data_IF_277497884902
#
_entry.id   IF_277497884902
#
_cell.length_a   1.000
_cell.length_b   1.000
_cell.length_c   1.000
_cell.angle_alpha   90.00
_cell.angle_beta   90.00
_cell.angle_gamma   90.00
#
_symmetry.space_group_name_H-M   'P 1'
#
loop_
_entity.id
_entity.type
_entity.pdbx_description
1 polymer ?
#
# COMPACT_ATOMS: atom_id res chain seq x y z
N UNK A 1 7.25 -31.52 -12.26
CA UNK A 1 5.97 -31.59 -11.49
C UNK A 1 6.28 -31.10 -10.15
N UNK A 2 5.75 -30.29 -10.06
CA UNK A 2 6.20 -29.44 -8.53
C UNK A 2 4.58 -29.29 -8.32
N UNK A 3 4.32 -29.63 -6.61
CA UNK A 3 3.25 -29.99 -6.22
C UNK A 3 2.49 -28.92 -5.88
N UNK A 4 1.02 -28.70 -6.12
CA UNK A 4 -0.09 -27.73 -6.22
C UNK A 4 -0.08 -27.49 -5.13
N UNK A 5 0.48 -27.91 -4.03
CA UNK A 5 -0.04 -27.36 -2.16
C UNK A 5 0.35 -26.10 -1.95
N UNK A 6 1.93 -25.64 -2.81
CA UNK A 6 2.07 -23.89 -2.47
C UNK A 6 1.15 -22.75 -3.26
N UNK A 7 0.31 -23.23 -4.50
CA UNK A 7 -0.35 -22.45 -5.18
C UNK A 7 -1.86 -21.71 -4.22
N UNK A 8 -2.01 -22.47 -3.26
CA UNK A 8 -3.42 -22.81 -3.15
C UNK A 8 -3.91 -21.85 -1.54
N UNK A 9 -2.55 -22.08 -0.78
CA UNK A 9 -2.28 -20.86 0.51
C UNK A 9 -1.91 -19.63 0.34
N UNK A 10 -1.10 -19.39 -1.09
CA UNK A 10 -1.17 -18.07 -1.54
C UNK A 10 -2.62 -17.75 -1.87
N UNK A 11 -3.58 -17.96 -2.91
CA UNK A 11 -4.66 -17.63 -3.17
C UNK A 11 -5.71 -17.23 -1.83
N UNK A 12 -5.32 -18.21 -0.57
CA UNK A 12 -6.35 -18.13 0.34
C UNK A 12 -5.83 -16.84 1.05
N UNK A 13 -4.62 -16.48 1.18
CA UNK A 13 -4.53 -14.89 2.29
C UNK A 13 -4.73 -13.80 1.57
N UNK A 14 -4.85 -13.77 0.13
CA UNK A 14 -5.00 -12.32 -1.03
C UNK A 14 -6.42 -12.34 -0.50
N UNK A 15 -7.34 -13.10 -0.83
CA UNK A 15 -9.22 -13.16 -0.31
C UNK A 15 -9.92 -13.14 0.99
N UNK A 16 -8.86 -13.59 1.80
CA UNK A 16 -9.63 -13.08 3.76
C UNK A 16 -9.53 -11.51 3.69
N UNK A 17 -8.74 -11.05 3.30
CA UNK A 17 -8.66 -9.32 3.74
C UNK A 17 -8.87 -8.48 2.46
N UNK A 18 -9.96 -9.03 1.41
CA UNK A 18 -10.26 -8.81 0.56
C UNK A 18 -12.37 -8.61 0.74
N UNK A 19 -12.97 -9.74 1.55
CA UNK A 19 -13.99 -9.96 1.77
C UNK A 19 -15.11 -8.92 2.77
N UNK A 20 -14.19 -8.77 3.50
CA UNK A 20 -14.87 -7.42 5.02
C UNK A 20 -14.45 -6.07 4.28
N UNK A 21 -15.48 -5.07 3.41
CA UNK A 21 -14.81 -3.89 2.46
C UNK A 21 -14.73 -2.50 3.85
N UNK A 22 -14.62 -3.45 4.84
CA UNK A 22 -13.75 -1.97 5.96
C UNK A 22 -12.48 -2.67 6.41
N UNK A 23 -11.55 -2.71 5.77
CA UNK A 23 -10.10 -2.92 5.66
C UNK A 23 -9.47 -2.05 5.55
N UNK A 24 -9.57 -0.95 6.28
CA UNK A 24 -8.28 -0.05 7.11
C UNK A 24 -7.61 -0.45 7.60
N UNK A 25 -7.10 -1.63 7.85
CA UNK A 25 -5.94 -2.08 8.84
C UNK A 25 -4.80 -1.44 9.20
N UNK A 26 -4.76 -0.06 9.67
CA UNK A 26 -3.91 -0.05 10.14
C UNK A 26 -3.13 -1.02 11.88
N UNK A 27 -2.35 -1.68 11.61
CA UNK A 27 -1.33 -2.25 12.82
C UNK A 27 -0.69 -1.35 12.94
N UNK A 28 -1.35 -0.30 14.21
CA UNK A 28 -0.34 0.00 15.68
C UNK A 28 0.25 -0.75 15.92
N UNK A 29 1.84 -0.89 15.39
CA UNK A 29 2.81 -1.78 16.05
C UNK A 29 3.26 -0.98 16.83
N UNK A 30 2.42 -0.94 18.28
CA UNK A 30 2.82 -0.06 20.03
C UNK A 30 2.99 -1.33 20.89
N UNK A 31 3.83 -2.02 21.55
CA UNK A 31 3.97 -2.50 22.19
C UNK A 31 4.36 -4.39 21.98
N UNK A 32 6.40 -4.48 22.48
CA UNK A 32 6.16 -5.97 22.32
C UNK A 32 7.79 -5.72 21.65
N UNK A 33 8.79 -5.04 22.40
CA UNK A 33 10.05 -5.05 22.14
C UNK A 33 10.67 -5.76 23.25
N UNK A 34 10.79 -7.40 23.03
CA UNK A 34 11.55 -8.53 23.24
C UNK A 34 12.78 -8.95 22.66
N UNK A 35 13.95 -8.20 23.79
CA UNK A 35 15.38 -8.80 23.13
C UNK A 35 15.23 -10.01 23.33
N UNK A 36 16.17 -10.90 22.01
CA UNK A 36 17.08 -11.84 22.60
C UNK A 36 18.24 -12.05 21.14
N UNK A 37 19.34 -11.52 21.82
CA UNK A 37 20.25 -11.95 20.93
C UNK A 37 20.59 -13.71 20.88
N UNK A 38 21.42 -13.84 19.90
CA UNK A 38 21.75 -15.11 19.07
C UNK A 38 22.43 -15.24 17.92
N UNK A 39 23.71 -15.52 17.40
CA UNK A 39 24.81 -15.52 16.73
C UNK A 39 24.29 -16.88 15.73
N UNK A 40 24.88 -16.64 14.51
CA UNK A 40 25.20 -17.61 13.35
C UNK A 40 25.60 -17.49 12.18
N UNK A 41 26.88 -17.15 11.83
CA UNK A 41 27.45 -16.87 10.73
C UNK A 41 26.85 -18.42 10.20
N UNK A 42 26.80 -17.89 8.25
CA UNK A 42 26.02 -19.26 7.57
C UNK A 42 26.09 -18.95 6.27
N UNK A 43 27.01 -18.72 5.57
CA UNK A 43 26.75 -18.41 3.98
C UNK A 43 26.42 -19.13 3.25
N UNK A 44 25.95 -19.42 2.87
CA UNK A 44 25.20 -19.63 1.63
C UNK A 44 24.38 -19.54 0.32
N UNK A 45 24.35 -19.41 -0.93
CA UNK A 45 23.80 -18.29 -1.48
C UNK A 45 22.14 -19.33 -2.14
N UNK A 46 21.26 -18.62 -1.54
CA UNK A 46 20.17 -18.78 -2.43
C UNK A 46 19.03 -17.60 -2.46
N UNK A 47 18.48 -17.74 -3.68
CA UNK A 47 17.80 -16.54 -4.25
C UNK A 47 16.71 -16.47 -3.99
N UNK A 48 16.47 -16.17 -2.75
CA UNK A 48 15.47 -15.59 -1.80
C UNK A 48 14.38 -14.70 -2.15
N UNK A 49 13.13 -15.47 -2.83
CA UNK A 49 11.99 -14.25 -3.25
C UNK A 49 11.52 -13.72 -1.90
N UNK A 50 12.42 -12.71 -1.40
CA UNK A 50 11.43 -12.06 -0.22
C UNK A 50 10.12 -11.37 -0.62
N UNK A 51 8.95 -12.36 -0.89
CA UNK A 51 7.66 -11.85 -0.39
C UNK A 51 7.94 -11.39 1.07
N UNK A 52 7.50 -9.81 0.68
CA UNK A 52 7.23 -9.17 2.07
C UNK A 52 6.43 -10.25 2.66
N UNK A 53 6.85 -10.08 4.04
CA UNK A 53 6.09 -10.63 5.58
C UNK A 53 5.44 -9.44 5.65
N UNK A 54 4.11 -8.61 4.85
CA UNK A 54 3.21 -8.13 5.10
C UNK A 54 2.17 -7.96 5.08
N UNK A 55 1.70 -9.18 5.87
CA UNK A 55 0.45 -9.41 6.20
C UNK A 55 0.53 -10.97 7.44
N UNK A 56 0.60 -10.76 8.49
CA UNK A 56 0.52 -11.92 9.19
C UNK A 56 -1.10 -11.81 8.79
N UNK A 57 -1.40 -13.16 8.80
CA UNK A 57 -2.32 -14.04 8.80
C UNK A 57 -2.28 -14.15 10.59
N UNK A 58 -3.73 -13.81 11.04
CA UNK A 58 -4.14 -13.97 12.72
C UNK A 58 -3.30 -14.85 12.99
N UNK A 59 -2.25 -14.25 14.22
CA UNK A 59 -0.82 -15.40 14.58
C UNK A 59 -1.60 -16.72 14.65
N UNK A 60 -2.76 -16.91 15.15
CA UNK A 60 -2.77 -18.17 15.10
C UNK A 60 -2.90 -19.04 14.25
N UNK A 61 -2.96 -19.00 12.70
CA UNK A 61 -2.89 -19.53 11.83
C UNK A 61 -1.84 -19.93 11.00
N UNK A 62 -0.53 -19.17 11.68
CA UNK A 62 0.91 -19.81 11.67
C UNK A 62 1.08 -20.92 12.26
N UNK A 63 0.14 -21.58 13.22
CA UNK A 63 0.86 -22.95 13.68
C UNK A 63 -0.19 -24.02 13.81
N UNK A 64 -1.47 -23.74 13.27
CA UNK A 64 -2.35 -24.81 12.25
C UNK A 64 -1.65 -25.46 10.92
N UNK A 65 -2.40 -27.12 10.80
CA UNK A 65 -2.07 -27.45 10.06
C UNK A 65 -2.61 -27.18 8.36
N UNK A 66 -1.85 -27.43 7.83
CA UNK A 66 -2.05 -26.75 6.24
C UNK A 66 -3.88 -27.19 5.83
N UNK A 67 -3.82 -28.63 6.28
CA UNK A 67 -5.34 -29.04 6.06
C UNK A 67 -6.48 -28.85 6.66
N UNK A 68 -5.97 -28.62 8.12
CA UNK A 68 -7.05 -27.17 9.05
C UNK A 68 -7.42 -26.22 8.34
N UNK A 69 -6.36 -25.32 8.03
CA UNK A 69 -6.27 -24.06 7.01
C UNK A 69 -7.43 -24.19 6.22
N UNK A 70 -6.86 -25.18 4.85
CA UNK A 70 -7.75 -25.09 4.06
C UNK A 70 -9.42 -25.36 4.47
N UNK A 71 -9.69 -26.08 5.02
CA UNK A 71 -10.91 -26.27 6.02
C UNK A 71 -11.93 -24.63 6.37
N UNK A 72 -10.66 -24.22 7.09
CA UNK A 72 -11.16 -22.90 7.10
C UNK A 72 -11.59 -21.55 6.11
N UNK A 73 -10.69 -21.69 5.04
CA UNK A 73 -10.86 -21.12 4.06
C UNK A 73 -11.97 -21.39 2.71
N UNK A 74 -12.05 -23.17 2.83
CA UNK A 74 -13.28 -22.88 2.30
C UNK A 74 -14.50 -22.52 2.24
N UNK A 75 -14.69 -23.06 4.02
CA UNK A 75 -16.35 -22.23 4.49
C UNK A 75 -16.01 -20.53 4.09
N UNK A 76 -14.65 -20.28 3.98
CA UNK A 76 -14.86 -18.58 3.64
C UNK A 76 -15.00 -18.19 2.48
N UNK A 77 -14.80 -18.85 1.61
CA UNK A 77 -14.61 -18.67 0.02
C UNK A 77 -15.75 -19.22 -0.69
N UNK A 78 -16.32 -19.96 0.21
CA UNK A 78 -18.11 -20.88 -0.25
C UNK A 78 -19.07 -19.11 -0.14
N UNK A 79 -19.23 -18.83 -1.69
CA UNK A 79 -20.00 -18.01 -1.71
C UNK A 79 -21.32 -17.81 -2.09
N UNK A 80 -22.17 -19.13 -1.58
CA UNK A 80 -23.35 -19.50 -1.38
C UNK A 80 -23.42 -19.44 0.74
N UNK A 81 -22.75 -19.19 1.51
CA UNK A 81 -22.84 -18.96 2.45
C UNK A 81 -23.17 -17.54 2.81
N UNK A 82 -23.93 -17.29 3.74
CA UNK A 82 -24.14 -15.67 4.13
C UNK A 82 -22.74 -15.08 5.02
N UNK A 83 -22.88 -14.09 5.35
CA UNK A 83 -21.88 -13.60 6.19
C UNK A 83 -22.09 -14.32 7.64
N UNK A 84 -23.52 -14.34 8.68
CA UNK A 84 -23.40 -15.01 9.66
C UNK A 84 -23.65 -16.68 9.38
N UNK A 85 -24.14 -17.17 8.62
CA UNK A 85 -23.32 -18.72 8.34
C UNK A 85 -21.99 -19.01 8.23
N UNK A 86 -21.08 -18.56 8.00
CA UNK A 86 -19.56 -18.29 7.51
C UNK A 86 -19.41 -18.01 9.11
N UNK A 87 -19.50 -17.32 9.67
CA UNK A 87 -19.17 -17.36 11.33
C UNK A 87 -19.52 -18.22 11.92
N UNK A 88 -21.06 -18.72 11.82
CA UNK A 88 -21.02 -20.02 11.96
C UNK A 88 -20.14 -21.26 12.14
N UNK A 89 -20.38 -21.56 10.86
CA UNK A 89 -19.41 -22.84 10.77
C UNK A 89 -17.68 -22.78 11.10
N UNK A 90 -17.66 -21.14 10.45
CA UNK A 90 -15.74 -20.73 11.40
C UNK A 90 -15.98 -21.31 13.03
N UNK A 91 -16.63 -20.64 13.43
CA UNK A 91 -16.69 -21.26 15.17
C UNK A 91 -17.06 -22.56 15.43
N UNK A 92 -17.97 -23.08 14.94
CA UNK A 92 -17.90 -24.81 14.84
C UNK A 92 -16.64 -25.40 14.44
N UNK A 93 -16.19 -25.40 13.23
CA UNK A 93 -14.66 -25.78 12.87
C UNK A 93 -13.99 -25.45 14.03
N UNK A 94 -13.60 -24.34 14.46
CA UNK A 94 -12.72 -24.02 15.13
C UNK A 94 -12.91 -24.81 16.30
N UNK A 95 -14.18 -25.10 17.30
CA UNK A 95 -13.83 -25.83 18.78
C UNK A 95 -13.81 -27.36 18.22
N UNK A 96 -14.43 -28.04 17.04
CA UNK A 96 -13.69 -29.21 16.28
C UNK A 96 -12.36 -29.23 16.38
N UNK A 97 -11.56 -28.44 15.50
CA UNK A 97 -10.07 -28.62 14.78
C UNK A 97 -9.41 -28.27 15.63
N UNK A 98 -9.65 -27.30 16.76
CA UNK A 98 -8.24 -26.64 17.55
C UNK A 98 -8.15 -27.18 19.28
N UNK A 99 -6.85 -27.18 19.32
CA UNK A 99 -6.67 -27.56 20.35
C UNK A 99 -6.98 -26.41 21.82
N UNK A 100 -7.28 -26.67 22.54
CA UNK A 100 -7.58 -26.01 23.97
C UNK A 100 -7.11 -24.59 23.86
N UNK A 101 -5.72 -24.66 23.73
CA UNK A 101 -5.02 -23.33 23.54
C UNK A 101 -4.89 -22.05 22.06
N UNK A 102 -5.53 -23.43 20.93
CA UNK A 102 -5.52 -22.63 19.95
C UNK A 102 -6.96 -21.91 20.17
N UNK A 103 -7.88 -22.54 20.65
CA UNK A 103 -9.65 -22.21 20.44
C UNK A 103 -9.62 -20.72 21.46
N UNK A 104 -8.76 -20.98 22.93
CA UNK A 104 -8.96 -19.62 23.50
C UNK A 104 -7.69 -18.31 22.61
N UNK A 105 -7.02 -18.53 22.07
CA UNK A 105 -6.34 -17.83 21.04
C UNK A 105 -7.93 -17.06 19.92
N UNK A 106 -8.06 -18.14 19.40
CA UNK A 106 -8.95 -17.90 18.55
C UNK A 106 -10.36 -16.83 18.90
N UNK A 107 -10.69 -17.37 20.01
CA UNK A 107 -11.98 -16.82 20.39
C UNK A 107 -11.71 -14.98 21.07
N UNK A 108 -10.27 -15.09 21.69
CA UNK A 108 -9.69 -13.59 21.79
C UNK A 108 -9.95 -13.12 20.65
N UNK A 109 -9.09 -13.44 20.16
CA UNK A 109 -9.11 -12.61 18.47
C UNK A 109 -10.55 -12.52 17.86
N UNK A 110 -11.33 -12.82 18.14
CA UNK A 110 -13.00 -12.83 18.06
C UNK A 110 -13.48 -11.85 18.36
N UNK A 111 -13.19 -11.64 20.32
CA UNK A 111 -13.70 -11.05 21.18
C UNK A 111 -12.89 -9.26 20.53
N UNK A 112 -11.75 -9.44 20.44
CA UNK A 112 -11.48 -8.22 20.09
C UNK A 112 -11.64 -7.87 18.87
N UNK A 113 -11.90 -8.39 18.25
CA UNK A 113 -12.54 -7.87 16.34
C UNK A 113 -13.79 -7.53 16.68
N UNK A 114 -14.98 -8.00 17.64
CA UNK A 114 -16.11 -7.61 17.44
C UNK A 114 -16.00 -6.23 18.73
N UNK A 115 -15.00 -6.25 19.60
CA UNK A 115 -14.85 -4.96 20.28
C UNK A 115 -15.02 -3.38 19.64
N UNK A 116 -13.54 -3.98 18.73
CA UNK A 116 -13.20 -3.01 17.60
C UNK A 116 -14.25 -2.73 16.37
N UNK A 117 -14.70 -3.57 16.61
CA UNK A 117 -15.85 -3.25 15.32
C UNK A 117 -16.71 -2.52 15.99
N UNK A 118 -17.52 -2.70 17.35
CA UNK A 118 -18.18 -1.78 18.02
C UNK A 118 -17.46 -0.20 18.48
N UNK A 119 -16.78 -0.32 18.46
CA UNK A 119 -16.10 0.99 18.56
C UNK A 119 -16.03 1.83 17.27
N UNK A 120 -15.71 1.52 16.28
CA UNK A 120 -15.67 1.86 14.71
C UNK A 120 -17.32 1.98 14.75
N UNK A 121 -17.93 1.08 15.29
CA UNK A 121 -19.54 1.66 14.38
C UNK A 121 -20.30 2.91 16.01
N UNK A 122 -19.77 2.73 17.03
CA UNK A 122 -20.13 4.04 17.92
C UNK A 122 -19.60 4.98 17.22
N UNK A 123 -17.99 5.25 17.32
CA UNK A 123 -17.43 6.39 16.40
C UNK A 123 -18.06 6.56 15.11
N UNK A 124 -18.50 5.97 14.77
CA UNK A 124 -19.10 6.54 13.02
C UNK A 124 -20.24 6.95 13.46
N UNK A 125 -20.98 6.26 14.35
CA UNK A 125 -22.75 6.77 15.01
C UNK A 125 -22.33 8.51 15.36
N UNK A 126 -21.19 8.88 16.04
CA UNK A 126 -20.84 10.26 16.67
C UNK A 126 -20.37 10.91 16.38
N UNK A 127 -19.75 10.76 14.62
CA UNK A 127 -19.29 11.77 13.74
C UNK A 127 -20.35 11.48 13.18
N UNK A 128 -21.26 11.05 12.41
CA UNK A 128 -22.60 10.93 11.58
C UNK A 128 -23.42 12.35 11.99
N UNK A 129 -23.61 12.01 13.98
CA UNK A 129 -24.03 13.17 14.53
C UNK A 129 -23.85 14.36 14.93
N UNK A 130 -22.78 14.25 14.45
CA UNK A 130 -21.72 15.64 14.46
C UNK A 130 -21.75 16.63 13.10
N UNK A 131 -22.06 15.70 12.18
CA UNK A 131 -22.57 16.55 10.68
C UNK A 131 -23.56 17.28 10.76
N UNK A 132 -24.09 18.16 9.91
CA UNK A 132 -25.03 19.41 9.49
C UNK A 132 -25.86 18.18 8.65
N UNK A 133 -26.94 19.32 8.53
CA UNK A 133 -27.84 18.16 8.67
C UNK A 133 -27.67 17.57 7.04
N UNK A 134 -27.60 18.12 5.96
CA UNK A 134 -27.35 17.98 4.71
C UNK A 134 -26.05 16.84 4.57
N UNK A 135 -25.13 16.90 5.11
CA UNK A 135 -23.99 16.13 4.76
C UNK A 135 -24.56 14.83 5.53
N UNK A 136 -25.12 15.05 6.76
CA UNK A 136 -26.06 13.67 6.92
C UNK A 136 -26.55 13.01 6.73
N UNK A 137 -27.57 13.55 5.82
CA UNK A 137 -28.60 12.85 4.84
C UNK A 137 -27.82 12.51 3.90
N UNK A 138 -27.10 13.28 2.82
CA UNK A 138 -25.76 12.89 1.83
C UNK A 138 -25.17 11.41 2.54
N UNK A 139 -24.66 11.63 3.86
CA UNK A 139 -23.58 10.51 4.65
C UNK A 139 -24.31 9.10 4.29
N UNK A 140 -26.03 9.44 4.75
CA UNK A 140 -26.58 8.38 5.14
C UNK A 140 -27.09 7.89 3.39
N UNK A 141 -27.24 8.30 2.45
CA UNK A 141 -27.61 8.24 0.92
C UNK A 141 -26.30 7.35 0.18
N UNK A 142 -25.21 8.05 1.03
CA UNK A 142 -23.55 7.28 0.02
C UNK A 142 -23.58 5.67 0.77
N UNK A 143 -23.74 5.54 2.35
CA UNK A 143 -23.84 4.10 2.82
C UNK A 143 -25.11 3.32 2.22
N UNK A 144 -26.39 3.87 2.10
CA UNK A 144 -27.08 3.12 1.10
C UNK A 144 -26.60 2.44 -0.12
N UNK A 145 -25.72 3.07 -0.65
CA UNK A 145 -25.46 2.93 -2.01
C UNK A 145 -24.23 1.90 -1.72
N UNK A 146 -23.67 1.90 -0.57
CA UNK A 146 -22.36 1.26 -0.57
C UNK A 146 -22.62 -0.19 -0.44
N UNK A 147 -23.75 -0.30 0.97
CA UNK A 147 -24.60 -1.35 1.04
C UNK A 147 -25.47 -2.02 0.19
N UNK A 148 -25.80 -1.51 -0.79
CA UNK A 148 -27.20 -2.29 -1.73
C UNK A 148 -26.40 -3.77 -2.49
N UNK A 149 -27.04 -4.39 -2.26
CA UNK A 149 -26.83 -5.99 -2.97
C UNK A 149 -26.60 -6.21 -4.24
N UNK A 150 -28.00 -5.76 -4.96
CA UNK A 150 -27.95 -5.25 -6.27
C UNK A 150 -27.12 -4.66 -6.81
N UNK A 151 -25.98 -3.66 -6.49
CA UNK A 151 -25.25 -3.32 -7.49
C UNK A 151 -23.55 -3.78 -6.81
N UNK A 152 -23.54 -5.67 -7.17
CA UNK A 152 -22.44 -6.62 -6.18
C UNK A 152 -21.40 -6.59 -7.81
N UNK A 153 -20.40 -7.43 -7.66
CA UNK A 153 -19.99 -7.46 -8.71
C UNK A 153 -18.77 -6.40 -9.37
N UNK A 154 -18.15 -6.85 -10.79
CA UNK A 154 -17.26 -5.86 -11.27
C UNK A 154 -18.19 -4.61 -11.65
N UNK A 155 -18.92 -4.48 -12.67
CA UNK A 155 -19.78 -3.12 -12.98
C UNK A 155 -20.90 -2.15 -11.75
N UNK A 156 -20.83 -3.46 -11.08
CA UNK A 156 -21.92 -2.47 -9.84
C UNK A 156 -20.74 -2.03 -8.87
N UNK A 157 -19.67 -1.77 -8.98
CA UNK A 157 -18.20 -1.15 -8.03
C UNK A 157 -18.44 0.10 -9.03
N UNK A 158 -18.34 0.39 -10.20
CA UNK A 158 -18.43 1.42 -11.04
C UNK A 158 -19.90 2.27 -10.88
N UNK A 159 -20.95 1.38 -10.80
CA UNK A 159 -22.00 2.10 -10.51
C UNK A 159 -22.41 2.59 -9.24
N UNK A 160 -22.02 1.86 -8.45
CA UNK A 160 -21.91 2.57 -6.83
C UNK A 160 -21.12 3.47 -6.70
N UNK A 161 -19.82 3.80 -7.32
CA UNK A 161 -19.04 4.95 -7.60
C UNK A 161 -19.70 6.18 -8.11
N UNK A 162 -20.10 6.01 -9.27
CA UNK A 162 -20.97 6.87 -9.92
C UNK A 162 -22.08 7.42 -9.18
N UNK A 163 -22.76 7.04 -8.60
CA UNK A 163 -24.17 7.52 -7.69
C UNK A 163 -23.17 8.15 -6.31
N UNK A 164 -22.14 7.51 -5.90
CA UNK A 164 -21.67 8.59 -4.87
C UNK A 164 -21.61 9.62 -5.28
N UNK A 165 -20.41 9.99 -6.35
CA UNK A 165 -20.50 11.13 -7.24
C UNK A 165 -21.61 12.15 -7.44
N UNK A 166 -22.44 11.32 -7.79
CA UNK A 166 -23.88 12.02 -8.15
C UNK A 166 -24.32 12.71 -6.48
N UNK A 167 -24.49 11.82 -5.06
CA UNK A 167 -24.64 12.63 -4.62
C UNK A 167 -23.21 13.55 -3.95
N UNK A 168 -22.44 13.42 -4.32
CA UNK A 168 -21.46 14.52 -3.38
C UNK A 168 -21.64 15.65 -4.60
N UNK A 169 -21.85 16.12 -5.63
CA UNK A 169 -22.06 17.01 -6.67
C UNK A 169 -23.06 17.48 -6.46
N UNK A 170 -23.85 17.10 -5.80
CA UNK A 170 -25.26 17.87 -4.80
C UNK A 170 -24.63 18.52 -3.62
N UNK A 171 -23.38 18.73 -2.99
CA UNK A 171 -23.09 19.03 -1.88
C UNK A 171 -22.05 20.57 -2.27
N UNK A 172 -22.20 21.42 -1.23
CA UNK A 172 -20.89 22.51 -0.91
C UNK A 172 -19.54 21.55 -0.64
N UNK A 173 -18.64 22.23 -0.88
CA UNK A 173 -16.98 21.87 -0.80
C UNK A 173 -17.10 22.19 1.10
N UNK A 174 -17.60 22.63 1.91
CA UNK A 174 -17.65 21.97 3.17
C UNK A 174 -18.11 21.05 4.11
N UNK A 175 -19.65 20.37 3.40
CA UNK A 175 -20.18 19.19 3.29
C UNK A 175 -19.46 18.23 2.81
N UNK A 176 -18.57 18.31 1.52
CA UNK A 176 -18.02 17.51 1.34
C UNK A 176 -16.45 16.86 2.12
N UNK A 177 -16.00 17.77 2.93
CA UNK A 177 -14.80 18.00 3.85
C UNK A 177 -15.91 17.32 5.37
N UNK A 178 -16.96 17.70 5.30
CA UNK A 178 -17.36 16.87 7.05
C UNK A 178 -17.71 15.41 6.74
N UNK A 179 -18.51 15.10 5.35
CA UNK A 179 -18.51 13.58 5.20
C UNK A 179 -17.19 13.38 4.52
N UNK A 180 -16.32 13.50 4.12
CA UNK A 180 -14.95 12.79 4.13
C UNK A 180 -14.40 12.54 4.97
N UNK A 181 -14.28 13.36 6.64
CA UNK A 181 -13.53 13.05 8.09
C UNK A 181 -14.41 11.94 8.08
N UNK A 182 -15.46 11.13 7.43
CA UNK A 182 -16.09 10.07 8.38
C UNK A 182 -15.19 8.88 7.83
N UNK A 183 -14.97 8.89 6.68
CA UNK A 183 -14.17 7.32 6.36
C UNK A 183 -12.60 7.38 6.03
N UNK A 184 -12.09 8.11 7.03
CA UNK A 184 -10.83 8.13 7.63
C UNK A 184 -10.12 8.50 6.21
N UNK A 185 -8.97 9.47 6.43
CA UNK A 185 -8.37 9.65 5.23
C UNK A 185 -7.36 8.59 4.69
N UNK A 186 -7.97 7.75 4.40
CA UNK A 186 -7.29 6.58 3.69
C UNK A 186 -6.58 6.14 2.42
N UNK A 187 -7.04 7.37 1.38
CA UNK A 187 -7.17 7.91 0.09
C UNK A 187 -5.84 8.87 0.18
N UNK A 188 -6.18 9.69 0.37
CA UNK A 188 -5.29 11.19 0.19
C UNK A 188 -3.74 12.19 0.83
N UNK A 189 -3.62 10.74 1.77
CA UNK A 189 -2.14 10.67 2.40
C UNK A 189 -1.07 10.47 1.02
N UNK A 190 -1.43 9.99 0.23
CA UNK A 190 -0.54 9.63 -0.84
C UNK A 190 0.16 10.96 -1.51
N UNK A 191 -0.67 12.40 -0.87
CA UNK A 191 0.07 13.41 -1.41
C UNK A 191 1.99 13.62 -0.61
N UNK A 192 2.24 14.05 -1.64
CA UNK A 192 3.83 14.22 -1.78
C UNK A 192 4.25 13.81 -0.89
N UNK A 193 5.05 12.09 -1.42
CA UNK A 193 6.14 11.55 -0.38
C UNK A 193 7.17 12.07 -0.47
N UNK A 194 7.75 13.26 -1.11
CA UNK A 194 8.89 14.08 -1.08
C UNK A 194 9.17 14.39 0.10
N UNK A 195 7.82 15.39 0.71
CA UNK A 195 7.87 16.09 1.89
C UNK A 195 8.27 15.15 2.76
N UNK A 196 6.82 14.13 3.12
CA UNK A 196 7.47 13.29 4.10
C UNK A 196 8.96 12.44 4.27
N UNK A 197 10.14 12.77 3.61
CA UNK A 197 11.24 12.39 3.31
C UNK A 197 12.00 13.37 4.07
N UNK A 198 11.86 14.69 4.37
CA UNK A 198 12.34 15.79 5.19
C UNK A 198 12.57 15.70 6.34
N UNK A 199 13.73 16.21 7.15
CA UNK A 199 13.43 15.60 8.63
C UNK A 199 12.81 16.09 9.35
N UNK A 200 12.94 17.22 8.80
CA UNK A 200 11.83 18.25 9.76
C UNK A 200 10.17 18.85 9.10
N UNK A 201 9.62 17.90 8.37
CA UNK A 201 8.34 18.16 7.71
C UNK A 201 7.59 17.57 9.02
N UNK A 202 8.01 16.98 10.04
CA UNK A 202 7.06 16.42 11.12
C UNK A 202 6.86 18.64 12.02
N UNK A 203 8.02 18.89 11.96
CA UNK A 203 7.80 20.08 12.82
C UNK A 203 7.44 21.42 12.05
N UNK A 204 7.00 21.39 10.54
CA UNK A 204 6.68 22.36 9.94
C UNK A 204 4.93 22.37 10.65
N UNK A 205 4.63 23.94 10.72
CA UNK A 205 3.29 24.15 11.33
C UNK A 205 2.19 23.65 10.09
N UNK A 206 0.93 23.17 11.02
CA UNK A 206 -0.15 22.72 10.19
C UNK A 206 -0.50 24.07 9.03
N UNK A 207 -0.24 24.82 8.78
CA UNK A 207 -1.03 25.36 7.80
C UNK A 207 0.12 26.07 6.53
N UNK A 208 1.41 25.49 6.79
CA UNK A 208 2.00 25.71 5.76
C UNK A 208 2.47 23.95 4.95
N UNK A 209 1.70 23.07 6.01
CA UNK A 209 1.35 21.90 5.66
C UNK A 209 0.36 21.78 4.88
N UNK A 210 -0.85 22.03 4.98
CA UNK A 210 -2.12 22.70 4.80
C UNK A 210 -1.85 23.21 2.79
N UNK A 211 -0.95 24.20 3.37
CA UNK A 211 -0.91 24.85 1.75
C UNK A 211 -0.02 23.83 0.94
N UNK A 212 0.86 22.99 1.43
CA UNK A 212 1.18 21.71 0.51
C UNK A 212 0.19 20.66 0.03
N UNK A 213 -0.48 20.49 1.21
CA UNK A 213 -2.05 19.63 0.83
C UNK A 213 -2.83 20.25 -0.76
N UNK A 214 -3.03 21.43 -0.37
CA UNK A 214 -3.93 22.03 -1.21
C UNK A 214 -3.43 21.97 -2.51
N UNK A 215 -2.51 22.18 -3.02
CA UNK A 215 -1.29 22.61 -4.11
C UNK A 215 -1.41 20.64 -4.50
N UNK A 216 -1.08 19.85 -3.85
CA UNK A 216 -1.59 18.06 -4.20
C UNK A 216 -2.56 18.22 -4.59
N UNK A 217 -3.78 18.25 -3.96
CA UNK A 217 -5.12 18.19 -4.23
C UNK A 217 -5.90 18.84 -5.12
N UNK A 218 -5.01 19.43 -5.74
CA UNK A 218 -5.78 20.89 -6.58
C UNK A 218 -5.98 20.25 -8.22
N UNK A 219 -7.34 19.64 -8.67
CA UNK A 219 -7.33 18.85 -9.78
C UNK A 219 -7.02 19.72 -10.95
N UNK A 220 -7.42 20.78 -11.08
CA UNK A 220 -6.93 22.17 -12.10
C UNK A 220 -5.25 22.14 -12.39
N UNK A 221 -4.50 21.99 -11.36
CA UNK A 221 -2.91 21.99 -11.73
C UNK A 221 -2.41 20.53 -12.79
N UNK A 222 -1.67 21.15 -13.87
CA UNK A 222 -0.78 19.89 -14.18
C UNK A 222 0.31 19.12 -13.09
N UNK A 223 0.44 18.04 -13.31
CA UNK A 223 1.88 17.66 -12.77
C UNK A 223 2.97 18.16 -12.69
N UNK A 224 3.44 19.23 -13.67
CA UNK A 224 4.58 20.22 -13.44
C UNK A 224 4.14 21.33 -12.64
N UNK A 225 2.90 21.88 -12.65
CA UNK A 225 2.46 23.12 -12.39
C UNK A 225 2.26 23.02 -10.96
N UNK A 226 2.12 22.03 -10.74
CA UNK A 226 2.13 21.17 -9.36
C UNK A 226 3.72 21.27 -8.26
N UNK A 227 4.44 20.28 -9.08
CA UNK A 227 5.99 20.40 -8.75
C UNK A 227 6.26 22.06 -8.50
N UNK A 228 5.87 22.84 -9.71
CA UNK A 228 6.37 24.42 -9.69
C UNK A 228 6.24 25.35 -9.01
N UNK A 229 4.91 25.50 -8.00
CA UNK A 229 4.42 25.67 -7.14
C UNK A 229 4.46 25.10 -5.63
N UNK A 230 4.59 24.33 -5.54
CA UNK A 230 5.51 23.41 -4.30
C UNK A 230 6.99 23.96 -4.16
N UNK A 231 7.86 23.98 -5.23
CA UNK A 231 8.92 24.87 -5.13
C UNK A 231 8.69 25.90 -4.63
N UNK A 232 7.93 27.30 -4.91
CA UNK A 232 7.84 28.59 -5.04
C UNK A 232 7.68 28.64 -3.47
N UNK A 233 6.33 27.60 -2.92
CA UNK A 233 5.38 27.64 -1.60
C UNK A 233 7.24 27.00 -0.90
N UNK A 234 7.73 26.21 -1.50
CA UNK A 234 8.97 25.83 -0.49
C UNK A 234 9.93 26.91 0.26
N UNK A 235 10.03 27.83 -1.16
CA UNK A 235 10.99 29.03 -0.75
C UNK A 235 10.82 30.19 -0.28
N UNK A 236 9.15 30.65 -0.31
CA UNK A 236 8.82 31.44 0.40
C UNK A 236 8.43 31.24 2.48
N UNK A 237 8.43 29.53 2.63
CA UNK A 237 8.12 29.30 3.88
C UNK A 237 8.68 28.52 4.63
N UNK A 238 10.16 27.61 3.82
CA UNK A 238 11.41 27.33 4.43
C UNK A 238 12.42 28.02 4.48
N UNK A 239 12.93 28.07 5.85
CA UNK A 239 14.21 28.83 6.34
C UNK A 239 15.31 28.09 5.68
N UNK A 240 15.93 29.21 5.64
CA UNK A 240 17.63 28.83 4.23
C UNK A 240 18.37 27.54 4.20
N UNK A 241 18.21 27.19 5.55
CA UNK A 241 18.68 25.83 6.03
C UNK A 241 17.52 24.51 5.36
N UNK A 242 16.21 24.53 5.45
CA UNK A 242 15.71 23.41 5.40
C UNK A 242 15.09 23.91 3.76
N UNK A 243 15.13 24.46 3.38
CA UNK A 243 15.47 24.98 1.86
C UNK A 243 16.16 24.39 1.13
N UNK A 244 17.95 24.28 1.80
CA UNK A 244 18.84 23.70 1.41
C UNK A 244 18.91 22.41 1.35
N UNK A 245 18.06 21.67 2.70
CA UNK A 245 17.71 20.07 2.35
C UNK A 245 16.71 19.43 1.86
N UNK A 246 15.97 20.13 1.35
CA UNK A 246 14.66 19.87 0.41
C UNK A 246 15.32 20.33 -0.97
N UNK A 247 16.18 21.25 -1.53
CA UNK A 247 16.83 21.01 -2.59
C UNK A 247 18.08 19.91 -2.59
N UNK A 248 18.48 19.82 -1.59
CA UNK A 248 19.61 17.78 -1.40
C UNK A 248 18.48 16.95 -1.73
N UNK A 249 17.34 16.97 -0.74
CA UNK A 249 16.74 15.39 -1.13
C UNK A 249 16.11 15.66 -2.29
N UNK A 250 15.55 16.90 -3.07
CA UNK A 250 14.95 16.65 -4.77
C UNK A 250 16.20 16.15 -5.27
N UNK A 251 17.20 16.68 -5.75
CA UNK A 251 18.27 16.25 -6.39
C UNK A 251 18.60 14.88 -6.26
N UNK A 252 18.74 14.13 -4.56
CA UNK A 252 18.71 12.71 -4.76
C UNK A 252 17.39 11.99 -5.29
N UNK A 253 16.41 12.42 -5.12
CA UNK A 253 15.13 11.66 -5.75
C UNK A 253 15.23 11.78 -7.09
N UNK A 254 16.00 13.03 -7.55
CA UNK A 254 15.82 13.24 -9.25
C UNK A 254 17.15 11.90 -10.03
N UNK A 255 18.03 12.14 -9.20
CA UNK A 255 19.25 10.80 -9.11
C UNK A 255 19.04 9.27 -9.18
N UNK A 256 17.95 9.13 -8.31
CA UNK A 256 17.22 7.82 -8.24
C UNK A 256 16.39 7.44 -9.17
N UNK A 257 15.92 8.27 -9.91
CA UNK A 257 14.52 8.04 -10.70
C UNK A 257 15.70 7.67 -12.16
N UNK A 258 16.89 8.46 -12.17
CA UNK A 258 17.55 8.61 -13.31
C UNK A 258 18.38 6.55 -13.25
N UNK A 259 18.91 6.44 -12.23
CA UNK A 259 19.43 5.40 -11.69
C UNK A 259 18.62 3.94 -11.94
N UNK A 260 17.08 3.99 -11.59
CA UNK A 260 16.01 3.15 -11.87
C UNK A 260 15.72 3.51 -13.20
N UNK A 261 15.29 4.51 -14.10
CA UNK A 261 16.00 4.42 -15.70
C UNK A 261 16.77 3.86 -16.64
N UNK A 262 18.13 3.67 -16.42
CA UNK A 262 18.86 3.12 -16.51
C UNK A 262 18.77 1.48 -16.16
N UNK A 263 18.47 1.12 -15.09
CA UNK A 263 18.62 -0.04 -14.39
C UNK A 263 17.32 -0.92 -15.48
N UNK A 264 16.02 0.02 -15.74
CA UNK A 264 15.24 -0.57 -16.38
C UNK A 264 15.60 -0.75 -18.01
N UNK A 265 16.22 0.27 -18.73
CA UNK A 265 16.65 0.20 -19.56
C UNK A 265 17.38 -0.98 -20.09
N UNK A 266 18.85 -1.23 -19.20
CA UNK A 266 19.47 -2.28 -19.22
C UNK A 266 18.77 -3.45 -18.95
N UNK A 267 17.87 -3.87 -18.24
CA UNK A 267 16.80 -4.81 -18.07
C UNK A 267 16.07 -5.36 -19.76
N UNK A 268 15.54 -4.21 -20.41
CA UNK A 268 14.82 -3.93 -21.42
C UNK A 268 15.64 -4.49 -22.80
N UNK A 269 16.99 -4.19 -22.61
CA UNK A 269 18.43 -4.07 -23.46
C UNK A 269 18.53 -5.69 -23.28
N UNK A 270 18.50 -6.20 -22.27
CA UNK A 270 18.75 -7.67 -21.89
C UNK A 270 17.60 -8.79 -22.14
N UNK A 271 16.56 -8.14 -22.90
CA UNK A 271 15.22 -8.86 -23.08
C UNK A 271 15.51 -9.49 -24.75
N UNK A 272 14.27 -10.86 -24.93
CA UNK A 272 14.14 -11.22 -26.27
C UNK A 272 13.60 -10.23 -27.18
N UNK A 273 13.90 -10.07 -28.20
CA UNK A 273 13.28 -9.34 -29.51
C UNK A 273 12.29 -8.59 -29.14
N UNK A 274 10.91 -9.17 -29.09
CA UNK A 274 9.84 -9.07 -28.96
C UNK A 274 9.48 -8.72 -27.28
N UNK A 275 9.88 -8.96 -26.55
CA UNK A 275 9.45 -8.83 -25.67
C UNK A 275 10.37 -7.36 -24.92
N UNK A 276 11.23 -6.57 -25.84
CA UNK A 276 11.97 -5.41 -26.07
C UNK A 276 10.69 -4.79 -26.30
N UNK A 277 10.47 -5.18 -27.66
CA UNK A 277 9.61 -3.83 -28.67
C UNK A 277 8.60 -3.94 -27.56
N UNK A 278 8.01 -4.57 -26.94
CA UNK A 278 6.39 -4.44 -25.96
C UNK A 278 6.70 -4.13 -24.78
N UNK A 279 7.87 -4.26 -24.38
CA UNK A 279 8.77 -3.16 -23.00
C UNK A 279 8.48 -1.50 -23.69
N UNK A 280 9.04 -1.60 -24.37
CA UNK A 280 8.76 -0.10 -24.85
C UNK A 280 7.76 0.28 -25.49
N UNK A 281 7.24 -0.25 -26.03
CA UNK A 281 5.59 0.51 -26.11
C UNK A 281 5.06 0.32 -24.46
N UNK A 282 5.23 -0.13 -23.84
CA UNK A 282 4.16 -0.35 -22.82
C UNK A 282 4.67 0.46 -21.78
N UNK A 283 6.36 1.23 -21.78
CA UNK A 283 6.74 2.40 -21.58
C UNK A 283 6.39 3.62 -21.83
N UNK A 284 6.34 4.07 -23.22
CA UNK A 284 5.85 5.10 -24.08
C UNK A 284 4.22 5.40 -23.80
N UNK A 285 3.09 4.28 -23.23
CA UNK A 285 2.23 4.16 -22.78
C UNK A 285 2.00 4.49 -21.49
N UNK A 286 2.69 3.95 -20.78
CA UNK A 286 2.53 4.47 -19.52
C UNK A 286 3.32 6.22 -19.32
N UNK A 287 4.27 6.75 -20.08
CA UNK A 287 4.75 8.42 -20.23
C UNK A 287 3.63 9.22 -20.94
N UNK A 288 2.48 8.68 -21.33
CA UNK A 288 1.43 9.43 -22.25
C UNK A 288 0.44 9.92 -21.28
N UNK A 289 0.89 11.06 -20.58
CA UNK A 289 0.27 12.05 -19.73
C UNK A 289 -1.31 12.32 -20.47
N UNK A 290 -1.56 12.08 -21.41
CA UNK A 290 -3.05 12.21 -22.30
C UNK A 290 -3.99 10.91 -21.98
N UNK A 291 -3.25 9.49 -21.77
CA UNK A 291 -4.21 8.56 -21.23
C UNK A 291 -4.58 8.42 -19.79
N UNK A 292 -5.83 7.87 -20.06
CA UNK A 292 -6.62 7.89 -18.61
C UNK A 292 -5.92 6.55 -18.26
N UNK A 293 -6.11 6.14 -16.76
CA UNK A 293 -5.06 4.91 -15.92
C UNK A 293 -5.67 3.27 -16.72
N UNK A 294 -6.88 3.36 -16.69
CA UNK A 294 -7.54 2.30 -17.23
C UNK A 294 -7.34 2.14 -18.68
N UNK A 295 -7.56 2.82 -19.72
CA UNK A 295 -6.61 3.03 -20.69
C UNK A 295 -5.31 2.53 -20.89
N UNK A 296 -4.68 3.29 -20.13
CA UNK A 296 -3.01 2.38 -19.75
C UNK A 296 -2.95 1.22 -19.81
N UNK A 297 -3.80 0.56 -18.83
CA UNK A 297 -4.02 -0.53 -18.50
C UNK A 297 -4.39 -1.60 -19.28
N UNK A 298 -5.15 -1.25 -20.69
CA UNK A 298 -5.94 -2.06 -21.69
C UNK A 298 -5.29 -2.00 -22.37
N UNK A 299 -4.52 -1.03 -22.79
CA UNK A 299 -3.55 -1.31 -24.00
C UNK A 299 -2.04 -1.90 -23.51
N UNK A 300 -1.90 -1.78 -22.56
CA UNK A 300 -0.71 -2.91 -22.13
C UNK A 300 -1.37 -4.13 -21.46
N UNK A 301 -2.73 -4.14 -21.48
CA UNK A 301 -2.97 -5.60 -22.10
C UNK A 301 -2.88 -6.27 -22.87
N UNK A 302 -3.42 -5.80 -24.10
CA UNK A 302 -3.21 -5.93 -25.73
C UNK A 302 -1.74 -6.65 -25.85
N UNK A 303 -0.88 -5.67 -25.65
CA UNK A 303 0.49 -5.85 -25.78
C UNK A 303 1.16 -7.23 -25.41
N UNK A 304 0.30 -7.36 -23.86
CA UNK A 304 0.72 -8.71 -23.30
C UNK A 304 0.48 -9.61 -23.78
N UNK A 305 -0.88 -9.80 -24.69
CA UNK A 305 -1.49 -10.66 -25.06
C UNK A 305 -1.06 -11.11 -25.86
N UNK A 306 -0.33 -10.35 -26.97
CA UNK A 306 0.45 -10.39 -28.15
C UNK A 306 1.85 -11.65 -27.83
N UNK A 307 2.44 -11.42 -26.22
CA UNK A 307 3.29 -12.46 -26.00
C UNK A 307 3.33 -14.15 -26.23
N UNK A 308 4.14 -15.03 -26.27
CA UNK A 308 4.50 -15.84 -25.62
C UNK A 308 4.79 -15.79 -23.98
N UNK A 309 4.37 -16.96 -23.09
CA UNK A 309 4.60 -17.12 -22.21
C UNK A 309 5.89 -16.35 -21.75
N UNK A 310 7.08 -16.85 -22.13
CA UNK A 310 8.25 -16.58 -21.97
C UNK A 310 8.77 -15.42 -22.25
N UNK A 311 8.17 -14.18 -23.44
CA UNK A 311 8.10 -12.94 -23.28
C UNK A 311 7.29 -12.59 -22.38
N UNK A 312 6.39 -12.87 -21.94
CA UNK A 312 5.13 -12.28 -20.67
C UNK A 312 5.84 -12.07 -19.22
N UNK A 313 6.94 -12.99 -18.92
CA UNK A 313 7.46 -13.48 -17.96
C UNK A 313 8.54 -12.68 -18.03
N UNK A 314 9.48 -12.18 -18.93
CA UNK A 314 10.74 -10.64 -18.91
C UNK A 314 10.09 -10.11 -18.35
N UNK A 315 9.05 -9.55 -19.74
CA UNK A 315 8.27 -8.28 -19.34
C UNK A 315 7.61 -8.31 -17.89
N UNK A 316 7.23 -8.99 -16.85
CA UNK A 316 6.60 -9.19 -16.04
C UNK A 316 7.75 -8.97 -14.59
N UNK A 317 8.98 -9.36 -14.89
CA UNK A 317 9.96 -8.71 -14.42
C UNK A 317 10.29 -7.41 -14.02
N UNK A 318 10.12 -6.80 -14.93
CA UNK A 318 10.21 -4.66 -15.19
C UNK A 318 9.57 -4.54 -13.71
N UNK A 319 8.48 -5.32 -13.65
CA UNK A 319 7.14 -4.76 -12.73
C UNK A 319 7.04 -5.25 -11.64
N UNK A 320 7.92 -6.46 -11.43
CA UNK A 320 8.88 -7.10 -9.50
C UNK A 320 9.50 -5.77 -9.23
N UNK A 321 10.29 -5.03 -9.92
CA UNK A 321 11.82 -4.59 -9.52
C UNK A 321 10.76 -3.05 -8.96
N UNK A 322 10.34 -3.12 -9.29
CA UNK A 322 8.94 -1.24 -8.92
C UNK A 322 8.59 -1.17 -7.56
N UNK A 323 7.62 -2.57 -6.98
CA UNK A 323 7.37 -2.80 -6.04
C UNK A 323 7.97 -3.18 -4.45
N UNK A 324 9.13 -4.23 -5.18
CA UNK A 324 10.22 -3.93 -3.38
C UNK A 324 10.91 -2.99 -2.94
N UNK A 325 11.12 -1.64 -3.48
CA UNK A 325 11.87 -0.86 -3.34
C UNK A 325 11.48 0.03 -1.92
N UNK A 326 10.14 -0.28 -1.75
CA UNK A 326 9.72 0.88 -0.91
C UNK A 326 9.62 0.28 0.55
N UNK A 327 9.60 -0.76 0.75
CA UNK A 327 9.81 -1.77 2.36
C UNK A 327 11.27 -1.71 2.69
N UNK A 328 12.23 -1.36 2.19
CA UNK A 328 13.75 -1.81 2.13
C UNK A 328 14.41 -0.90 3.13
N UNK A 329 13.79 -0.04 2.21
CA UNK A 329 14.79 1.41 3.31
C UNK A 329 14.41 1.91 4.61
N UNK A 330 13.37 2.27 5.33
CA UNK A 330 13.15 2.10 6.61
C UNK A 330 13.86 1.13 7.73
N UNK A 331 14.77 0.35 7.37
CA UNK A 331 15.46 -0.53 8.07
C UNK A 331 16.71 -0.13 8.43
N UNK A 332 17.70 0.77 7.64
CA UNK A 332 19.01 0.54 7.51
C UNK A 332 19.77 2.10 7.37
N UNK A 333 19.27 2.89 8.16
CA UNK A 333 19.44 4.41 8.52
C UNK A 333 21.06 4.41 9.85
N UNK A 334 20.77 2.98 10.36
CA UNK A 334 21.96 2.72 11.67
C UNK A 334 23.24 2.33 10.89
N UNK A 335 23.62 2.17 9.90
CA UNK A 335 24.89 1.79 9.35
C UNK A 335 26.05 2.56 8.50
N UNK A 336 25.65 4.04 8.21
CA UNK A 336 26.20 4.60 7.68
C UNK A 336 27.22 5.62 8.35
N UNK A 337 27.30 5.39 9.74
CA UNK A 337 28.51 6.17 10.83
C UNK A 337 30.21 5.18 10.66
N UNK A 338 29.77 3.87 9.83
CA UNK A 338 31.02 3.28 9.70
C UNK A 338 31.72 3.09 8.73
N UNK A 339 31.97 4.08 7.98
CA UNK A 339 32.99 3.94 6.69
C UNK A 339 33.38 5.16 6.49
N UNK A 340 33.28 6.41 7.80
CA UNK A 340 33.82 7.73 7.65
C UNK A 340 35.13 7.77 8.99
N UNK A 341 35.79 6.66 9.13
CA UNK A 341 36.57 6.44 9.97
C UNK A 341 37.91 5.34 9.24
N UNK A 342 37.88 4.87 8.17
CA UNK A 342 38.86 4.29 7.13
C UNK A 342 39.52 5.20 6.37
N UNK A 343 39.33 6.02 6.03
CA UNK A 343 40.02 7.19 5.30
C UNK A 343 41.05 7.89 5.84
N UNK A 344 41.33 7.85 7.13
CA UNK A 344 41.71 8.66 7.98
C UNK A 344 43.67 8.04 8.67
N UNK A 345 43.84 6.68 7.64
CA UNK A 345 44.74 5.92 8.04
C UNK A 345 45.75 5.73 6.85
N UNK A 346 45.65 6.33 5.74
CA UNK A 346 46.87 6.36 4.95
C UNK A 346 47.20 8.01 4.71
N UNK A 347 47.42 8.83 5.27
CA UNK A 347 48.05 9.65 5.19
C UNK A 347 49.70 9.87 6.93
N UNK A 348 50.17 9.24 6.99
CA UNK A 348 51.45 9.26 8.06
C UNK A 348 51.75 7.95 7.87
N UNK A 349 53.02 8.07 6.74
CA UNK A 349 53.72 6.87 6.45
C UNK A 349 54.41 7.36 5.58
N UNK A 350 54.92 8.57 5.84
CA UNK A 350 56.34 9.30 4.25
C UNK A 350 57.08 10.24 4.64
N UNK A 351 57.87 10.32 6.12
CA UNK A 351 58.78 10.87 6.14
C UNK A 351 59.86 10.20 6.93
N UNK A 352 60.87 9.45 6.54
CA UNK A 352 62.14 8.91 7.08
C UNK A 352 62.99 8.22 5.92
N UNK A 353 63.00 9.46 5.22
CA UNK A 353 64.48 9.90 4.61
C UNK A 353 65.27 11.29 4.16
#
# INVERSE_FOLDING_TARGET
>A
MLSSKRLVVFAVLLVVAAAYPDNDEEVSSEEGRGHHGGGGRGHHGGKGRHHHQHRHGLAFFKELNETVVQQFVEIWRDDDLSRDEKKAQINELAESVLTPEQLAEFQRNQAEREQRWQERKTEKERKMAALSPNARAAAERIHAVWHDETLSGRDGWKLKKQKVAEIKAELSESEKEEIESLWGRGRGQRGNCMLKRLSFYKDLDEETKDKFKAIAKNNDLTREQKKERSMQLAQEEFTSEQFSEYERVKAEHEQQKLEKKAEIDAKIASMSPNARVAAEKMRTIMEDDTLEWDEKKTQMRVIKEELSESEQTEVNQLREGHHHGRHRRYGNRKNVRWTKLAVASENNAQDDE
#
